data_IF_596086148440
#
_entry.id   IF_596086148440
#
_cell.length_a   1.000
_cell.length_b   1.000
_cell.length_c   1.000
_cell.angle_alpha   90.00
_cell.angle_beta   90.00
_cell.angle_gamma   90.00
#
_symmetry.space_group_name_H-M   'P 1'
#
loop_
_entity.id
_entity.type
_entity.pdbx_description
1 polymer ?
#
# COMPACT_ATOMS: atom_id res chain seq x y z
N UNK A 1 12.08 5.44 -2.94
CA UNK A 1 13.28 4.22 -3.00
C UNK A 1 14.80 5.26 -2.80
N UNK A 2 14.92 5.77 -4.13
CA UNK A 2 16.27 6.41 -4.80
C UNK A 2 16.96 7.46 -3.17
N UNK A 3 15.82 8.55 -2.96
CA UNK A 3 16.57 8.90 -2.02
C UNK A 3 17.02 8.72 -0.75
N UNK A 4 15.87 7.16 -0.63
CA UNK A 4 16.40 6.95 0.70
C UNK A 4 17.46 5.90 0.69
N UNK A 5 17.57 5.53 -0.13
CA UNK A 5 18.89 4.77 -0.95
C UNK A 5 20.51 5.44 -0.72
N UNK A 6 20.31 6.86 -0.85
CA UNK A 6 21.49 7.75 -0.91
C UNK A 6 21.55 7.81 0.74
N UNK A 7 20.25 8.33 1.22
CA UNK A 7 20.42 9.09 2.69
C UNK A 7 21.32 7.80 3.88
N UNK A 8 20.48 6.11 3.25
CA UNK A 8 20.99 5.34 4.36
C UNK A 8 22.65 4.72 3.77
N UNK A 9 23.15 5.89 2.50
CA UNK A 9 24.60 4.82 2.13
C UNK A 9 24.42 3.64 1.94
N UNK A 10 23.67 3.16 1.47
CA UNK A 10 23.17 1.50 1.00
C UNK A 10 24.32 1.64 -0.03
N UNK A 11 25.02 0.03 -0.20
CA UNK A 11 26.01 0.04 -1.08
C UNK A 11 24.91 -0.67 -2.67
N UNK A 12 25.67 -0.64 -3.54
CA UNK A 12 24.80 -1.16 -4.86
C UNK A 12 24.08 -2.26 -4.73
N UNK A 13 24.48 -3.45 -4.21
CA UNK A 13 23.81 -4.33 -3.45
C UNK A 13 22.65 -4.71 -2.57
N UNK A 14 22.50 -3.71 -1.66
CA UNK A 14 22.14 -3.15 -0.48
C UNK A 14 21.05 -2.26 -0.88
N UNK A 15 20.91 -1.46 -1.98
CA UNK A 15 20.43 -0.47 -3.21
C UNK A 15 18.89 -1.20 -3.49
N UNK A 16 19.43 -2.38 -4.19
CA UNK A 16 18.98 -3.13 -5.05
C UNK A 16 17.93 -4.45 -4.57
N UNK A 17 18.47 -4.69 -3.43
CA UNK A 17 17.90 -5.31 -2.48
C UNK A 17 16.43 -4.65 -1.77
N UNK A 18 16.76 -3.85 -1.19
CA UNK A 18 15.76 -2.38 -0.65
C UNK A 18 14.72 -2.15 -2.11
N UNK A 19 15.04 -2.00 -2.86
CA UNK A 19 14.28 -1.79 -3.48
C UNK A 19 12.91 -2.74 -4.14
N UNK A 20 13.76 -4.13 -4.25
CA UNK A 20 13.23 -5.29 -4.51
C UNK A 20 12.22 -5.22 -3.61
N UNK A 21 12.48 -5.55 -2.36
CA UNK A 21 11.54 -5.46 -1.37
C UNK A 21 10.70 -4.52 -1.11
N UNK A 22 10.86 -3.19 -1.19
CA UNK A 22 9.91 -2.19 -1.26
C UNK A 22 8.72 -2.15 -2.52
N UNK A 23 9.19 -2.57 -3.63
CA UNK A 23 8.47 -3.08 -4.85
C UNK A 23 7.75 -3.90 -4.72
N UNK A 24 7.91 -5.32 -4.01
CA UNK A 24 7.43 -6.37 -3.28
C UNK A 24 5.71 -6.02 -2.17
N UNK A 25 6.34 -5.14 -1.64
CA UNK A 25 5.20 -4.54 -0.49
C UNK A 25 4.62 -3.91 -1.42
N UNK A 26 5.14 -2.98 -1.72
CA UNK A 26 3.99 -2.24 -2.92
C UNK A 26 2.86 -2.42 -3.53
N UNK A 27 3.48 -3.82 -3.77
CA UNK A 27 2.41 -4.31 -4.84
C UNK A 27 1.71 -5.32 -4.30
N UNK A 28 1.75 -5.84 -2.99
CA UNK A 28 1.04 -6.60 -1.65
C UNK A 28 -0.18 -5.29 -1.65
N UNK A 29 0.15 -4.66 -1.12
CA UNK A 29 -0.59 -3.05 -0.84
C UNK A 29 -1.84 -2.98 -2.16
N UNK A 30 -1.18 -3.09 -3.29
CA UNK A 30 -2.24 -2.58 -4.67
C UNK A 30 -3.26 -3.93 -4.72
N UNK A 31 -2.60 -5.26 -4.71
CA UNK A 31 -3.51 -6.76 -4.45
C UNK A 31 -4.41 -6.61 -3.71
N UNK A 32 -4.01 -5.59 -2.33
CA UNK A 32 -5.38 -6.46 -1.36
C UNK A 32 -6.08 -4.87 -1.48
N UNK A 33 -5.78 -3.66 -1.90
CA UNK A 33 -6.89 -2.73 -2.39
C UNK A 33 -7.91 -3.23 -3.46
N UNK A 34 -7.09 -3.62 -4.25
CA UNK A 34 -7.95 -3.93 -5.65
C UNK A 34 -8.40 -5.15 -5.52
N UNK A 35 -8.75 -6.20 -4.47
CA UNK A 35 -9.42 -6.89 -3.78
C UNK A 35 -10.35 -6.29 -3.34
N UNK A 36 -9.86 -5.35 -2.59
CA UNK A 36 -11.04 -4.60 -1.73
C UNK A 36 -12.12 -3.67 -2.53
N UNK A 37 -11.36 -3.40 -3.34
CA UNK A 37 -12.44 -2.41 -4.24
C UNK A 37 -13.49 -3.45 -5.21
N UNK A 38 -12.82 -4.62 -5.34
CA UNK A 38 -13.95 -5.63 -6.54
C UNK A 38 -14.79 -6.38 -5.30
N UNK A 39 -14.28 -6.34 -4.13
CA UNK A 39 -15.69 -6.26 -3.35
C UNK A 39 -16.85 -5.51 -3.00
N UNK A 40 -16.29 -3.90 -2.48
CA UNK A 40 -17.17 -3.31 -2.84
C UNK A 40 -17.80 -2.92 -4.17
N UNK A 41 -17.62 -3.56 -5.13
CA UNK A 41 -18.31 -3.02 -6.35
C UNK A 41 -19.82 -3.87 -6.13
N UNK A 42 -19.14 -4.88 -5.65
CA UNK A 42 -20.40 -5.96 -5.58
C UNK A 42 -21.40 -5.89 -4.37
N UNK A 43 -21.02 -5.05 -3.44
CA UNK A 43 -21.67 -4.90 -2.22
C UNK A 43 -22.92 -3.65 -1.91
N UNK A 44 -23.75 -3.57 -1.72
CA UNK A 44 -24.90 -2.33 -1.94
C UNK A 44 -24.34 -1.21 -1.18
N UNK A 45 -23.46 -0.58 -1.66
CA UNK A 45 -22.92 0.71 -1.15
C UNK A 45 -23.68 1.90 -1.72
N UNK A 46 -23.99 2.86 -0.81
CA UNK A 46 -24.92 4.44 -0.63
C UNK A 46 -24.30 5.07 -1.85
N UNK A 47 -25.79 5.62 -3.06
CA UNK A 47 -25.19 5.93 -4.14
C UNK A 47 -24.74 7.20 -3.85
N UNK A 48 -24.64 8.47 -3.02
CA UNK A 48 -23.23 9.57 -3.15
C UNK A 48 -22.19 8.91 -2.29
N UNK A 49 -21.49 7.08 -2.36
CA UNK A 49 -20.38 6.74 -1.50
C UNK A 49 -19.38 6.24 -2.82
N UNK A 50 -20.67 5.39 -3.64
CA UNK A 50 -19.98 4.81 -4.80
C UNK A 50 -18.69 5.05 -6.06
N UNK A 51 -17.92 4.18 -5.90
CA UNK A 51 -16.45 5.18 -6.81
C UNK A 51 -15.25 5.37 -5.74
N UNK A 52 -15.02 6.91 -6.17
CA UNK A 52 -14.12 7.17 -5.49
C UNK A 52 -13.86 7.33 -4.11
N UNK A 53 -15.31 7.65 -3.51
CA UNK A 53 -15.44 8.16 -2.27
C UNK A 53 -15.13 6.98 -0.98
N UNK A 54 -15.72 5.94 -1.21
CA UNK A 54 -15.48 4.37 -0.62
C UNK A 54 -14.33 3.64 -0.65
N UNK A 55 -13.49 4.28 -1.69
CA UNK A 55 -12.17 4.04 -2.40
C UNK A 55 -11.47 4.61 -1.15
N UNK A 56 -11.29 5.93 -1.25
CA UNK A 56 -10.73 6.97 -0.40
C UNK A 56 -10.59 6.27 1.01
N UNK A 57 -11.83 5.66 1.61
CA UNK A 57 -12.26 5.05 2.74
C UNK A 57 -11.74 4.23 3.04
N UNK A 58 -11.30 3.39 2.48
CA UNK A 58 -10.86 1.77 2.53
C UNK A 58 -9.18 1.74 1.86
N UNK A 59 -8.65 2.95 1.35
CA UNK A 59 -7.32 2.91 1.35
C UNK A 59 -7.38 3.51 2.35
N UNK A 60 -7.51 4.22 3.30
CA UNK A 60 -7.12 5.10 4.78
C UNK A 60 -7.45 4.35 5.97
N UNK A 61 -8.28 2.71 5.86
CA UNK A 61 -8.20 1.38 6.72
C UNK A 61 -7.13 0.50 6.36
N UNK A 62 -6.78 0.73 4.81
CA UNK A 62 -5.81 -0.10 4.36
C UNK A 62 -4.17 0.65 5.25
N UNK A 63 -4.25 1.73 4.92
CA UNK A 63 -2.95 2.27 5.31
C UNK A 63 -2.87 2.33 7.14
N UNK A 64 -3.70 2.29 7.85
CA UNK A 64 -4.10 1.99 9.55
C UNK A 64 -3.78 0.79 10.06
N UNK A 65 -4.31 -0.40 8.51
CA UNK A 65 -3.65 -1.66 9.08
C UNK A 65 -2.22 -2.13 8.63
N UNK A 66 -1.53 -1.18 7.28
CA UNK A 66 -0.10 -1.17 7.40
C UNK A 66 0.67 -0.41 8.72
N UNK A 67 0.34 0.64 9.27
CA UNK A 67 0.75 1.25 9.61
C UNK A 67 0.98 0.20 11.47
N UNK A 68 0.03 -0.90 11.31
CA UNK A 68 0.72 -1.89 12.57
C UNK A 68 1.05 -2.71 12.76
N UNK A 69 2.50 -2.38 11.27
CA UNK A 69 3.59 -2.80 11.19
C UNK A 69 4.82 -2.04 11.67
N UNK A 70 4.50 -0.64 11.84
CA UNK A 70 5.23 -0.15 11.80
C UNK A 70 6.55 0.14 13.16
N UNK A 71 6.27 -1.07 13.86
CA UNK A 71 6.73 -1.32 15.64
C UNK A 71 7.74 -2.77 15.03
N UNK A 72 7.58 -3.26 13.91
CA UNK A 72 8.19 -4.51 13.62
C UNK A 72 9.46 -4.51 12.91
N UNK A 73 10.19 -3.15 12.27
CA UNK A 73 11.30 -2.84 12.31
C UNK A 73 12.10 -1.80 12.95
#
# INVERSE_FOLDING_TARGET
>A
VAILTIQKEFNLVEGVIFAVANAIGFGLALLLFAGIREHLDLQDVPKGLKGTPIALISAGILAMAFMGFSGLV
#
